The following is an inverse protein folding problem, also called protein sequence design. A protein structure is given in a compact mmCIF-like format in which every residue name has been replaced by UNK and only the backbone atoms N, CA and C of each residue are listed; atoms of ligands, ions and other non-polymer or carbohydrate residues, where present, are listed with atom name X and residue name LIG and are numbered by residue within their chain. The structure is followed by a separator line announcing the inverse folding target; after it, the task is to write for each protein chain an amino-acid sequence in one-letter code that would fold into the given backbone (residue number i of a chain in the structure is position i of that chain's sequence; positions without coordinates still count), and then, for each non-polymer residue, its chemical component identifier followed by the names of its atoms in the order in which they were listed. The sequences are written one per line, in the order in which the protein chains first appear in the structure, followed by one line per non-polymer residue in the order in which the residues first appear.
data_IF_899916450591
#
_entry.id   IF_899916450591
#
_cell.length_a   1.000
_cell.length_b   1.000
_cell.length_c   1.000
_cell.angle_alpha   90.00
_cell.angle_beta   90.00
_cell.angle_gamma   90.00
#
_symmetry.space_group_name_H-M   'P 1'
#
loop_
_entity.id
_entity.type
_entity.pdbx_description
1 polymer ?
#
# COMPACT_ATOMS: atom_id res chain seq x y z
N UNK A 1 -5.38 14.25 2.15
CA UNK A 1 -5.40 15.49 1.42
C UNK A 1 -4.37 16.84 1.84
N UNK A 2 -5.56 17.14 2.93
CA UNK A 2 -5.63 17.58 4.23
C UNK A 2 -4.09 18.54 4.93
N UNK A 3 -3.44 16.98 5.51
CA UNK A 3 -2.04 17.10 6.01
C UNK A 3 -1.02 17.17 5.35
N UNK A 4 -1.14 16.51 3.39
CA UNK A 4 -0.39 17.43 2.46
C UNK A 4 -0.29 18.82 2.58
N UNK A 5 -1.39 19.39 2.27
CA UNK A 5 -1.36 20.70 1.96
C UNK A 5 -0.90 21.66 3.20
N UNK A 6 -0.76 21.02 4.30
CA UNK A 6 -0.31 21.96 5.42
C UNK A 6 1.03 21.73 5.48
N UNK A 7 1.77 20.73 5.12
CA UNK A 7 2.90 20.52 5.76
C UNK A 7 3.76 20.65 4.42
N UNK A 8 3.16 20.81 3.34
CA UNK A 8 3.31 21.68 1.78
C UNK A 8 3.95 22.78 2.37
N UNK A 9 3.07 23.69 2.89
CA UNK A 9 2.73 25.24 3.11
C UNK A 9 4.14 25.42 4.53
N UNK A 10 4.11 24.49 5.35
CA UNK A 10 4.84 24.85 6.67
C UNK A 10 6.19 25.27 6.24
N UNK A 11 6.48 26.18 7.66
CA UNK A 11 7.88 26.86 7.42
C UNK A 11 8.77 25.71 8.35
N UNK A 12 9.47 25.18 7.42
CA UNK A 12 10.58 24.29 8.74
C UNK A 12 11.38 24.60 9.35
N UNK A 13 11.83 26.24 9.29
CA UNK A 13 12.84 26.51 10.13
C UNK A 13 11.93 26.76 12.02
N UNK A 14 10.77 26.63 11.89
CA UNK A 14 10.14 26.83 13.06
C UNK A 14 9.76 25.80 13.47
N UNK A 15 9.95 24.40 13.61
CA UNK A 15 9.69 23.23 14.19
C UNK A 15 10.97 22.22 14.00
N UNK A 16 10.80 21.49 15.28
CA UNK A 16 12.59 20.03 15.81
C UNK A 16 12.53 19.50 14.63
N UNK A 17 13.40 19.13 14.34
CA UNK A 17 13.72 18.15 13.68
C UNK A 17 13.20 16.14 14.02
N UNK A 18 12.65 16.59 15.05
CA UNK A 18 11.59 15.44 15.59
C UNK A 18 10.13 15.94 15.13
N UNK A 19 9.68 16.80 15.46
CA UNK A 19 8.72 16.94 14.70
C UNK A 19 8.40 16.57 13.70
N UNK A 20 9.53 17.82 12.36
CA UNK A 20 9.64 16.87 10.75
C UNK A 20 9.78 15.63 11.02
N UNK A 21 10.51 14.98 11.34
CA UNK A 21 10.38 13.44 11.32
C UNK A 21 9.20 12.78 11.61
N UNK A 22 8.68 13.15 12.66
CA UNK A 22 7.38 12.67 13.31
C UNK A 22 5.90 12.59 12.10
N UNK A 23 6.42 13.98 11.41
CA UNK A 23 5.56 14.51 10.09
C UNK A 23 5.28 14.12 9.26
N UNK A 24 6.90 13.08 8.64
CA UNK A 24 7.19 12.44 7.37
C UNK A 24 6.31 10.93 7.62
N UNK A 25 6.50 10.62 9.27
CA UNK A 25 6.27 9.07 9.52
C UNK A 25 4.62 8.88 9.27
N UNK A 26 3.89 10.51 10.25
CA UNK A 26 2.24 10.16 9.83
C UNK A 26 1.99 10.50 8.14
N UNK A 27 2.70 11.36 7.04
CA UNK A 27 2.40 11.38 6.13
C UNK A 27 2.46 9.76 5.45
N UNK A 28 3.80 9.13 5.67
CA UNK A 28 4.04 8.10 5.19
C UNK A 28 2.86 6.87 5.73
N UNK A 29 2.05 7.03 6.87
CA UNK A 29 1.36 6.15 7.23
C UNK A 29 0.16 6.71 6.43
N UNK A 30 -0.16 8.11 6.14
CA UNK A 30 -1.40 8.21 5.31
C UNK A 30 -1.21 7.91 3.97
N UNK A 31 0.18 7.64 3.31
CA UNK A 31 0.18 7.73 2.19
C UNK A 31 -0.60 6.10 1.87
N UNK A 32 0.57 5.07 2.47
CA UNK A 32 -0.56 3.54 2.94
C UNK A 32 -1.53 3.24 3.01
N UNK A 33 -2.57 4.57 3.36
CA UNK A 33 -3.87 4.35 4.00
C UNK A 33 -4.41 4.51 2.78
N UNK A 34 -3.98 6.15 1.29
CA UNK A 34 -4.58 6.00 0.41
C UNK A 34 -4.54 5.02 -0.75
N UNK A 35 -3.14 4.45 -0.64
CA UNK A 35 -3.50 3.02 -1.43
C UNK A 35 -4.40 2.00 -0.51
N UNK A 36 -4.25 1.81 0.47
CA UNK A 36 -5.32 0.75 0.54
C UNK A 36 -6.85 1.11 0.52
N UNK A 37 -7.43 2.18 0.18
CA UNK A 37 -8.41 2.59 -0.10
C UNK A 37 -8.54 2.46 -1.50
N UNK A 38 -7.48 2.24 -2.20
CA UNK A 38 -7.68 2.61 -3.68
C UNK A 38 -7.82 0.40 -4.05
N UNK A 39 -6.81 -0.28 -3.35
CA UNK A 39 -7.08 -1.35 -2.95
C UNK A 39 -8.31 -1.74 -2.71
N UNK A 40 -9.00 -1.26 -1.50
CA UNK A 40 -10.89 -1.80 -1.45
C UNK A 40 -11.41 -1.92 -2.62
N UNK A 41 -11.07 -0.39 -3.17
CA UNK A 41 -11.78 0.02 -4.57
C UNK A 41 -11.36 -1.28 -5.26
N UNK A 42 -10.39 -2.01 -5.28
CA UNK A 42 -10.66 -3.02 -6.50
C UNK A 42 -11.35 -4.06 -5.82
N UNK A 43 -11.91 -4.05 -4.99
CA UNK A 43 -12.60 -5.38 -4.62
C UNK A 43 -14.36 -5.10 -4.19
N UNK A 44 -14.25 -3.57 -4.87
CA UNK A 44 -15.44 -2.86 -4.46
C UNK A 44 -16.28 -2.33 -3.17
N UNK A 45 -15.10 -2.63 -2.12
CA UNK A 45 -15.43 -2.67 -0.54
C UNK A 45 -15.87 -1.14 -0.33
N UNK A 46 -15.30 0.01 -0.89
CA UNK A 46 -15.38 1.18 -0.62
C UNK A 46 -17.09 1.53 -0.61
N UNK A 47 -17.58 1.06 -2.08
CA UNK A 47 -19.30 1.24 -2.14
C UNK A 47 -19.23 0.22 -2.38
N UNK A 48 -20.04 -1.08 -1.85
CA UNK A 48 -20.51 -1.57 -2.39
C UNK A 48 -21.92 -2.06 -3.38
N UNK A 49 -22.50 -0.64 -3.17
CA UNK A 49 -23.90 -1.04 -3.79
C UNK A 49 -23.50 -0.04 -5.75
N UNK A 50 -22.66 0.26 -5.59
CA UNK A 50 -22.47 0.58 -7.00
C UNK A 50 -20.93 0.72 -7.52
N UNK A 51 -20.30 -0.34 -8.33
CA UNK A 51 -18.70 -0.02 -8.42
C UNK A 51 -18.24 0.87 -9.76
N UNK A 52 -18.74 1.93 -10.20
CA UNK A 52 -18.53 2.73 -10.92
C UNK A 52 -18.32 3.81 -10.02
N UNK A 53 -18.31 4.18 -8.72
CA UNK A 53 -18.15 4.95 -7.33
C UNK A 53 -16.71 4.41 -6.86
N UNK A 54 -16.69 2.87 -6.86
CA UNK A 54 -15.53 2.49 -6.24
C UNK A 54 -14.05 2.54 -7.57
N UNK A 55 -14.18 2.53 -9.03
CA UNK A 55 -13.56 2.70 -9.80
C UNK A 55 -12.82 4.01 -9.75
N UNK A 56 -13.91 5.37 -9.73
CA UNK A 56 -13.62 6.69 -9.37
C UNK A 56 -12.73 7.04 -8.30
N UNK A 57 -12.88 6.92 -7.24
CA UNK A 57 -12.22 6.28 -5.67
C UNK A 57 -11.13 5.64 -5.88
N UNK A 58 -10.88 4.16 -6.36
CA UNK A 58 -9.69 3.96 -6.56
C UNK A 58 -8.71 4.24 -7.53
N UNK A 59 -9.64 5.05 -8.65
CA UNK A 59 -8.87 6.12 -10.04
C UNK A 59 -8.04 6.99 -9.56
N UNK A 60 -9.03 7.74 -8.75
CA UNK A 60 -8.45 8.97 -7.90
C UNK A 60 -7.19 9.15 -6.72
N UNK A 61 -7.08 7.56 -6.05
CA UNK A 61 -6.69 7.47 -4.45
C UNK A 61 -5.11 6.90 -5.32
N UNK A 62 -5.19 6.29 -6.59
CA UNK A 62 -3.66 5.82 -7.33
C UNK A 62 -3.17 6.72 -8.09
N UNK A 63 -4.22 8.06 -8.70
CA UNK A 63 -3.44 8.92 -9.64
C UNK A 63 -2.81 10.04 -8.06
N UNK A 64 -3.39 10.11 -7.24
CA UNK A 64 -2.66 11.01 -6.26
C UNK A 64 -1.53 10.29 -5.86
N UNK A 65 -1.31 9.18 -5.44
CA UNK A 65 -0.56 8.15 -4.73
C UNK A 65 0.95 8.33 -5.38
N UNK A 66 0.76 8.47 -6.86
CA UNK A 66 1.93 8.15 -7.84
C UNK A 66 1.75 8.06 -9.87
N UNK A 67 0.33 8.69 -9.87
CA UNK A 67 -0.22 8.54 -11.10
C UNK A 67 -0.28 7.47 -11.29
N UNK A 68 -0.53 6.69 -10.71
CA UNK A 68 -0.77 5.20 -11.28
C UNK A 68 -1.76 4.87 -12.11
N UNK A 69 -1.99 3.55 -13.23
CA UNK A 69 -2.89 3.59 -13.87
C UNK A 69 -4.02 2.00 -12.84
N UNK A 70 -5.01 2.71 -11.97
CA UNK A 70 -6.05 1.56 -11.12
C UNK A 70 -6.13 0.58 -12.13
N UNK A 71 -6.43 0.61 -13.39
CA UNK A 71 -7.13 -0.57 -14.62
C UNK A 71 -6.11 -1.62 -14.33
N UNK A 72 -4.40 -0.65 -13.91
CA UNK A 72 -3.55 -2.07 -14.54
C UNK A 72 -3.36 -2.75 -13.32
N UNK A 73 -3.28 -1.51 -11.80
CA UNK A 73 -2.92 -1.87 -10.61
C UNK A 73 -4.26 -2.93 -10.14
N UNK A 74 -5.69 -2.78 -10.59
CA UNK A 74 -6.54 -4.00 -10.60
C UNK A 74 -6.69 -5.10 -11.24
N UNK A 75 -5.89 -4.72 -12.23
CA UNK A 75 -5.58 -6.17 -13.08
C UNK A 75 -4.70 -7.25 -12.08
N UNK A 76 -3.23 -6.46 -12.22
CA UNK A 76 -2.03 -6.84 -11.67
C UNK A 76 -2.81 -8.13 -10.28
N UNK A 77 -3.59 -6.96 -9.20
CA UNK A 77 -3.99 -7.39 -7.82
C UNK A 77 -5.40 -8.58 -8.02
N UNK A 78 -5.74 -8.47 -8.88
CA UNK A 78 -7.05 -9.78 -8.92
C UNK A 78 -6.01 -11.06 -9.64
N UNK A 79 -4.88 -10.74 -10.16
CA UNK A 79 -4.17 -12.13 -11.11
C UNK A 79 -3.48 -12.38 -9.57
N UNK A 80 -2.92 -11.81 -8.94
CA UNK A 80 -2.45 -11.81 -7.60
C UNK A 80 -3.03 -13.12 -6.48
N UNK A 81 -4.60 -12.50 -6.49
CA UNK A 81 -5.80 -13.41 -5.95
C UNK A 81 -5.79 -14.78 -6.45
N UNK A 82 -5.61 -14.99 -8.04
CA UNK A 82 -5.86 -15.90 -8.55
C UNK A 82 -5.03 -17.15 -8.23
N UNK A 83 -3.89 -16.20 -8.57
CA UNK A 83 -2.72 -17.33 -8.04
C UNK A 83 -1.15 -17.33 -7.37
N UNK A 84 -1.88 -16.71 -6.40
CA UNK A 84 -1.04 -16.52 -5.44
C UNK A 84 0.44 -16.97 -5.25
N UNK A 85 1.13 -16.59 -4.66
CA UNK A 85 2.63 -17.07 -4.67
C UNK A 85 3.30 -18.45 -5.70
N UNK A 86 2.93 -18.30 -7.55
CA UNK A 86 3.20 -18.67 -8.37
C UNK A 86 4.31 -17.90 -9.25
N UNK A 87 4.76 -18.30 -9.93
CA UNK A 87 4.87 -17.36 -11.39
C UNK A 87 4.07 -16.82 -12.07
N UNK A 88 3.10 -16.90 -12.22
CA UNK A 88 1.90 -16.10 -12.67
C UNK A 88 0.87 -14.75 -11.24
N UNK A 89 1.81 -14.67 -10.59
CA UNK A 89 1.69 -13.98 -9.96
C UNK A 89 2.49 -12.87 -9.87
N UNK A 90 2.13 -11.74 -10.00
CA UNK A 90 2.50 -10.72 -10.50
C UNK A 90 3.51 -9.88 -8.78
N UNK A 91 3.12 -10.28 -7.82
CA UNK A 91 3.60 -10.26 -6.63
C UNK A 91 4.40 -11.15 -6.05
N UNK A 92 4.67 -12.29 -6.43
CA UNK A 92 5.47 -13.56 -6.31
C UNK A 92 7.08 -12.56 -6.65
N UNK A 93 8.09 -13.50 -6.06
CA UNK A 93 9.48 -13.26 -6.11
C UNK A 93 9.91 -13.97 -7.41
N UNK A 94 11.20 -13.68 -8.32
CA UNK A 94 11.69 -14.26 -9.36
C UNK A 94 11.78 -15.79 -9.35
N UNK A 95 10.93 -17.02 -8.42
CA UNK A 95 11.03 -17.88 -8.33
C UNK A 95 12.21 -18.45 -7.47
N UNK A 96 13.44 -17.70 -7.53
CA UNK A 96 14.63 -18.21 -6.81
C UNK A 96 14.97 -17.53 -5.81
N UNK A 97 15.14 -16.22 -5.43
CA UNK A 97 15.59 -15.06 -4.54
C UNK A 97 14.48 -14.88 -3.64
N UNK A 98 13.85 -15.41 -2.74
CA UNK A 98 12.95 -14.93 -1.70
C UNK A 98 13.68 -13.83 -0.37
N UNK A 99 14.78 -13.50 -0.26
CA UNK A 99 14.99 -12.45 0.07
C UNK A 99 14.40 -11.29 0.14
N UNK A 100 14.15 -10.34 0.93
CA UNK A 100 13.51 -9.04 1.10
C UNK A 100 14.38 -8.02 0.25
N UNK A 101 15.44 -7.86 -0.02
CA UNK A 101 15.76 -6.60 -0.48
C UNK A 101 15.09 -7.25 -2.61
N UNK A 102 15.92 -8.78 -2.46
CA UNK A 102 15.49 -9.01 -4.13
C UNK A 102 14.45 -9.16 -4.46
N UNK A 103 13.49 -9.26 -3.24
CA UNK A 103 11.87 -9.68 -4.23
C UNK A 103 11.43 -8.40 -4.10
N UNK A 104 11.67 -7.38 -3.06
CA UNK A 104 10.95 -6.03 -3.15
C UNK A 104 11.45 -5.25 -4.64
N UNK A 105 12.82 -5.30 -4.68
CA UNK A 105 13.37 -4.72 -6.06
C UNK A 105 12.42 -5.56 -7.89
N UNK A 106 12.37 -6.54 -7.71
CA UNK A 106 11.63 -7.66 -8.81
C UNK A 106 10.08 -7.03 -8.52
N UNK A 107 9.45 -6.62 -7.51
CA UNK A 107 8.27 -6.18 -7.08
C UNK A 107 8.15 -4.76 -8.06
N UNK A 108 9.27 -3.70 -7.78
CA UNK A 108 9.14 -2.14 -7.87
C UNK A 108 9.69 -2.41 -9.84
N UNK A 109 10.23 -3.41 -10.05
CA UNK A 109 10.25 -3.34 -11.52
C UNK A 109 8.81 -3.31 -12.49
N UNK A 110 8.02 -4.27 -11.74
CA UNK A 110 7.00 -4.82 -12.45
C UNK A 110 6.48 -3.49 -12.39
N UNK A 111 6.01 -2.95 -11.71
CA UNK A 111 4.81 -1.49 -11.74
C UNK A 111 5.97 -0.32 -11.92
N UNK A 112 7.31 -0.61 -12.50
CA UNK A 112 7.95 0.63 -13.12
C UNK A 112 6.85 0.98 -14.24
N UNK A 113 7.18 2.41 -14.44
CA UNK A 113 7.17 3.02 -15.87
C UNK A 113 7.71 4.26 -16.03
N UNK A 114 8.26 4.92 -17.39
CA UNK A 114 9.60 5.64 -17.84
C UNK A 114 8.34 6.97 -17.75
N UNK A 115 7.41 7.16 -18.05
CA UNK A 115 6.31 8.14 -18.60
C UNK A 115 5.70 8.41 -17.29
N UNK A 116 5.42 7.88 -16.56
CA UNK A 116 5.21 7.73 -15.07
C UNK A 116 5.88 8.36 -14.29
N UNK A 117 7.61 8.21 -14.28
CA UNK A 117 8.30 8.85 -13.65
C UNK A 117 8.50 10.28 -13.98
N UNK A 118 8.38 10.48 -15.89
CA UNK A 118 8.50 11.22 -15.81
C UNK A 118 7.61 12.58 -15.68
N UNK A 119 6.40 12.16 -15.92
CA UNK A 119 5.01 13.01 -14.89
C UNK A 119 5.04 12.96 -13.74
N UNK A 120 5.81 12.43 -12.86
CA UNK A 120 6.22 12.65 -11.61
C UNK A 120 7.29 13.86 -11.41
N UNK A 121 8.13 13.72 -12.37
CA UNK A 121 9.51 14.91 -12.01
C UNK A 121 8.73 15.94 -13.40
N UNK A 122 8.06 16.60 -13.71
CA UNK A 122 7.63 17.56 -14.25
C UNK A 122 6.46 18.29 -13.38
N UNK A 123 5.43 17.05 -12.53
CA UNK A 123 4.72 17.94 -11.70
C UNK A 123 5.58 18.01 -10.41
N UNK A 124 6.01 18.03 -9.97
CA UNK A 124 7.37 18.07 -9.32
C UNK A 124 8.12 19.87 -8.76
N UNK A 125 8.44 19.45 -10.34
CA UNK A 125 9.13 21.40 -10.50
C UNK A 125 7.97 22.14 -11.25
N UNK A 126 6.82 21.49 -11.99
CA UNK A 126 5.58 22.31 -12.28
C UNK A 126 5.19 22.64 -10.34
N UNK A 127 4.80 21.96 -9.99
CA UNK A 127 4.56 22.52 -8.04
C UNK A 127 5.46 23.46 -7.55
N UNK A 128 6.83 23.17 -7.60
CA UNK A 128 7.73 23.91 -6.97
C UNK A 128 7.43 25.07 -7.82
N UNK A 129 7.80 25.40 -9.11
CA UNK A 129 7.92 26.57 -9.80
C UNK A 129 6.69 27.72 -9.69
N UNK A 130 5.40 27.04 -9.69
CA UNK A 130 3.81 27.53 -9.86
C UNK A 130 3.28 27.75 -8.68
N UNK A 131 3.70 27.22 -7.77
CA UNK A 131 3.19 27.05 -5.99
C UNK A 131 4.06 27.66 -5.27
N UNK A 132 5.63 28.08 -5.41
CA UNK A 132 6.36 28.49 -4.73
C UNK A 132 6.76 27.45 -3.32
N UNK A 133 6.24 26.09 -3.64
CA UNK A 133 6.50 25.28 -2.56
C UNK A 133 8.35 24.77 -2.48
N UNK A 134 8.55 24.76 -1.17
CA UNK A 134 9.92 24.47 -1.12
C UNK A 134 10.07 22.94 -1.88
N UNK A 135 11.65 22.51 -2.46
CA UNK A 135 11.98 21.63 -2.46
C UNK A 135 12.02 20.20 -1.55
N UNK A 136 12.32 21.00 -0.39
CA UNK A 136 12.92 19.87 0.98
C UNK A 136 11.43 19.62 1.31
N UNK A 137 10.18 20.33 1.41
CA UNK A 137 8.84 20.23 1.62
C UNK A 137 8.50 19.34 0.81
N UNK A 138 8.33 19.18 -0.56
CA UNK A 138 7.81 18.10 -1.55
C UNK A 138 8.64 16.86 -1.31
N UNK A 139 10.12 16.71 -1.11
CA UNK A 139 10.93 15.45 -0.55
C UNK A 139 10.59 14.98 0.39
N UNK A 140 10.45 15.55 1.36
CA UNK A 140 9.88 15.32 2.82
C UNK A 140 8.62 14.61 2.85
N UNK A 141 7.37 15.26 2.62
CA UNK A 141 6.30 15.23 2.42
C UNK A 141 5.67 14.86 1.09
N UNK A 142 6.18 14.47 0.53
CA UNK A 142 5.34 13.83 -1.22
C UNK A 142 6.19 12.73 -1.79
N UNK A 143 7.28 12.93 -1.74
CA UNK A 143 8.23 11.89 -2.49
C UNK A 143 8.47 10.60 -1.40
N UNK A 144 9.58 11.27 -0.32
CA UNK A 144 9.63 10.67 0.97
C UNK A 144 8.87 9.71 1.00
N UNK A 145 7.59 9.69 1.52
CA UNK A 145 6.47 9.00 1.81
C UNK A 145 5.96 8.48 1.29
N UNK A 146 5.91 8.29 0.00
CA UNK A 146 5.02 7.61 -1.20
C UNK A 146 6.32 6.30 -1.70
N UNK A 147 7.88 6.82 -1.61
CA UNK A 147 8.34 5.50 -1.48
C UNK A 147 8.34 5.05 0.10
N UNK A 148 8.16 5.51 0.89
CA UNK A 148 8.14 4.82 2.33
C UNK A 148 7.12 3.95 2.50
N UNK A 149 5.74 4.51 2.20
CA UNK A 149 4.63 3.37 2.16
C UNK A 149 4.64 2.54 0.80
N UNK A 150 5.08 2.55 0.05
CA UNK A 150 5.58 1.42 -0.88
C UNK A 150 6.62 0.36 -0.46
N UNK A 151 7.46 0.62 0.91
CA UNK A 151 8.10 -0.85 1.37
C UNK A 151 6.99 -0.77 2.65
N UNK A 152 6.46 -0.39 3.34
CA UNK A 152 5.84 -0.60 4.26
C UNK A 152 4.89 -1.40 3.92
N UNK A 153 3.96 -1.12 2.65
CA UNK A 153 2.63 -1.87 1.64
C UNK A 153 3.55 -3.25 0.83
N UNK A 154 4.57 -3.12 0.91
CA UNK A 154 5.16 -4.92 0.22
C UNK A 154 5.81 -5.11 1.44
N UNK A 155 6.45 -4.71 2.74
CA UNK A 155 6.61 -5.47 3.93
C UNK A 155 5.65 -6.18 4.54
N UNK A 156 4.57 -5.05 5.00
CA UNK A 156 3.49 -5.79 5.73
C UNK A 156 2.20 -6.42 5.21
N UNK A 157 2.18 -6.50 3.74
CA UNK A 157 1.09 -6.76 3.05
C UNK A 157 1.20 -8.02 1.98
N UNK A 158 2.46 -7.93 1.80
CA UNK A 158 3.20 -8.75 0.50
C UNK A 158 4.12 -9.71 1.29
N UNK A 159 5.28 -8.96 1.53
CA UNK A 159 6.39 -10.23 2.08
C UNK A 159 6.25 -11.02 3.18
N UNK A 160 5.70 -10.03 4.42
CA UNK A 160 5.96 -11.44 5.68
C UNK A 160 4.90 -12.05 5.37
N UNK A 161 3.43 -12.08 4.70
CA UNK A 161 2.36 -12.54 4.56
C UNK A 161 2.14 -13.90 3.48
N UNK A 162 2.96 -13.67 2.39
CA UNK A 162 3.06 -14.48 1.44
C UNK A 162 4.39 -15.13 1.54
N UNK A 163 5.59 -14.63 2.27
CA UNK A 163 6.81 -15.80 2.21
C UNK A 163 6.50 -16.73 2.53
N UNK A 164 7.55 -17.80 1.92
CA UNK A 164 7.09 -19.27 2.28
C UNK A 164 7.51 -19.81 3.40
N UNK A 165 6.55 -19.97 4.16
CA UNK A 165 6.42 -21.30 5.61
C UNK A 165 7.52 -22.45 5.81
N UNK A 166 8.28 -22.62 6.57
CA UNK A 166 8.91 -23.66 6.86
C UNK A 166 8.29 -25.01 6.51
N UNK A 167 7.22 -25.27 6.68
CA UNK A 167 6.68 -26.15 6.48
C UNK A 167 6.24 -26.03 4.87
N UNK A 168 6.06 -25.02 4.39
CA UNK A 168 5.86 -25.19 2.67
C UNK A 168 4.16 -24.31 2.65
N UNK A 169 3.13 -24.06 2.15
CA UNK A 169 2.22 -23.67 1.36
C UNK A 169 1.25 -24.46 2.05
N UNK A 170 0.14 -24.21 2.93
CA UNK A 170 -0.77 -25.21 3.26
C UNK A 170 -1.89 -25.02 3.06
N UNK A 171 -2.49 -23.58 2.49
CA UNK A 171 -3.34 -22.88 2.21
C UNK A 171 -3.79 -22.77 0.61
N UNK A 172 -5.19 -22.84 0.22
CA UNK A 172 -5.41 -22.64 -1.22
C UNK A 172 -4.51 -21.23 -1.18
N UNK A 173 -4.87 -19.98 -0.50
CA UNK A 173 -4.87 -18.80 -0.62
C UNK A 173 -2.84 -18.58 -0.70
N UNK A 174 -2.29 -19.26 0.15
CA UNK A 174 -0.73 -19.13 0.14
C UNK A 174 -0.20 -17.65 0.97
N UNK A 175 -1.47 -17.56 1.59
CA UNK A 175 -0.97 -15.94 2.43
C UNK A 175 -1.14 -16.54 3.80
N UNK A 176 -0.18 -16.26 4.94
CA UNK A 176 -0.76 -16.11 6.27
C UNK A 176 -1.15 -14.78 7.06
N UNK A 177 -1.74 -14.84 8.22
CA UNK A 177 -1.84 -13.43 9.36
C UNK A 177 -0.82 -13.41 9.80
N UNK A 178 -0.21 -12.26 10.57
CA UNK A 178 0.53 -12.02 11.47
C UNK A 178 -0.26 -12.20 12.64
N UNK A 179 0.43 -12.21 13.98
CA UNK A 179 -0.20 -12.39 15.23
C UNK A 179 -0.12 -11.03 15.67
N UNK A 180 -0.01 -10.10 15.00
CA UNK A 180 0.26 -8.62 15.74
C UNK A 180 -1.45 -8.31 16.23
N UNK A 181 -1.59 -7.36 17.35
CA UNK A 181 -2.63 -7.22 17.96
C UNK A 181 -3.41 -6.14 16.83
N UNK A 182 -4.81 -5.58 17.02
CA UNK A 182 -5.98 -5.25 16.07
C UNK A 182 -5.06 -3.63 16.47
N UNK A 183 -4.45 -2.95 17.32
CA UNK A 183 -3.51 -1.73 17.29
C UNK A 183 -2.51 -1.81 16.37
N UNK A 184 -1.53 -2.48 16.52
CA UNK A 184 -0.07 -2.50 15.90
C UNK A 184 -0.63 -3.02 14.41
N UNK A 185 -1.65 -3.79 13.73
CA UNK A 185 -2.13 -4.36 12.77
C UNK A 185 -2.51 -2.96 12.15
N UNK A 186 -3.10 -2.27 12.81
CA UNK A 186 -3.52 -0.79 11.95
C UNK A 186 -2.08 0.31 11.92
N UNK A 187 -1.61 0.02 12.56
CA UNK A 187 -0.35 0.85 12.62
C UNK A 187 0.58 0.71 11.55
N UNK A 188 0.83 -0.45 11.45
CA UNK A 188 2.03 -1.32 10.53
C UNK A 188 1.34 -1.25 8.71
N UNK A 189 -0.35 -1.40 8.65
CA UNK A 189 -0.70 -1.26 7.14
C UNK A 189 -2.14 -1.58 7.09
N UNK A 190 -2.97 -1.36 8.08
CA UNK A 190 -3.87 -0.73 7.88
C UNK A 190 -5.19 -2.32 7.99
N UNK A 191 -4.48 -3.13 8.81
CA UNK A 191 -5.02 -4.54 9.02
C UNK A 191 -4.24 -5.67 7.63
N UNK A 192 -3.58 -5.12 7.25
CA UNK A 192 -3.27 -6.22 5.97
C UNK A 192 -2.43 -6.96 6.21
N UNK A 193 -1.79 -7.08 7.64
CA UNK A 193 -1.26 -8.42 7.81
C UNK A 193 -2.20 -9.46 8.24
N UNK A 194 -3.66 -9.04 8.56
CA UNK A 194 -4.64 -10.37 8.46
C UNK A 194 -5.11 -10.73 6.96
N UNK A 195 -3.73 -11.33 6.40
CA UNK A 195 -3.75 -11.15 4.77
C UNK A 195 -4.12 -12.57 4.22
N UNK A 196 -4.57 -13.25 5.32
CA UNK A 196 -5.51 -15.00 4.99
C UNK A 196 -6.75 -14.47 4.83
N UNK A 197 -7.53 -13.71 6.18
CA UNK A 197 -8.08 -13.38 6.35
C UNK A 197 -9.25 -12.51 5.03
N UNK A 198 -7.81 -11.74 4.46
CA UNK A 198 -8.54 -10.45 3.58
C UNK A 198 -8.59 -11.70 1.85
N UNK A 199 -7.56 -12.64 1.71
CA UNK A 199 -7.76 -13.47 0.34
C UNK A 199 -9.18 -14.43 0.75
N UNK A 200 -9.71 -14.83 1.30
CA UNK A 200 -10.54 -15.11 1.78
C UNK A 200 -11.91 -14.69 1.82
N UNK A 201 -11.73 -13.64 2.01
CA UNK A 201 -12.88 -12.48 2.42
C UNK A 201 -12.75 -11.21 1.17
N UNK A 202 -12.52 -11.28 0.10
CA UNK A 202 -11.75 -9.85 -0.13
C UNK A 202 -12.65 -9.20 -0.62
N UNK A 203 -13.84 -8.66 -0.01
CA UNK A 203 -15.44 -8.26 -0.49
C UNK A 203 -15.18 -6.68 0.93
N UNK A 204 -14.85 -7.85 1.75
CA UNK A 204 -14.52 -6.94 3.26
C UNK A 204 -13.62 -5.60 3.37
N UNK A 205 -14.15 -4.76 3.99
CA UNK A 205 -12.85 -2.96 3.99
C UNK A 205 -11.95 -3.52 5.16
N UNK A 206 -11.06 -3.02 4.95
CA UNK A 206 -9.93 -3.43 5.35
C UNK A 206 -9.70 -3.07 7.05
N UNK A 207 -10.64 -2.34 7.69
CA UNK A 207 -10.96 -2.16 8.83
C UNK A 207 -11.98 -3.75 9.53
N UNK A 208 -11.98 -4.33 9.29
CA UNK A 208 -13.12 -5.59 9.52
C UNK A 208 -12.33 -6.93 9.43
N UNK A 209 -11.06 -7.00 8.86
CA UNK A 209 -10.47 -7.88 9.10
C UNK A 209 -10.19 -8.82 10.22
N UNK A 210 -9.90 -7.53 11.33
CA UNK A 210 -9.34 -8.23 12.65
C UNK A 210 -10.81 -9.15 12.82
N UNK A 211 -12.00 -8.62 12.91
CA UNK A 211 -13.32 -9.58 13.27
C UNK A 211 -12.91 -11.01 13.18
N UNK A 212 -12.83 -10.86 11.93
CA UNK A 212 -12.92 -12.08 11.01
C UNK A 212 -11.54 -13.10 11.67
N UNK A 213 -10.25 -12.34 11.54
CA UNK A 213 -9.25 -13.34 12.14
C UNK A 213 -9.97 -13.88 14.11
N UNK A 214 -9.85 -12.94 14.39
CA UNK A 214 -10.51 -13.31 16.29
C UNK A 214 -11.50 -14.37 16.05
N UNK A 215 -13.22 -14.31 15.00
CA UNK A 215 -13.47 -15.20 14.86
C UNK A 215 -12.95 -17.31 15.04
N UNK A 216 -12.09 -16.83 14.06
CA UNK A 216 -11.54 -18.10 13.88
C UNK A 216 -10.68 -18.75 14.51
N UNK A 217 -9.88 -17.64 15.73
CA UNK A 217 -8.92 -18.17 16.84
C UNK A 217 -9.85 -18.50 18.16
N UNK A 218 -11.16 -17.91 18.18
CA UNK A 218 -12.45 -18.80 18.78
C UNK A 218 -12.82 -20.45 18.41
N UNK A 219 -13.22 -20.26 17.00
CA UNK A 219 -13.80 -21.59 16.87
C UNK A 219 -12.48 -22.30 16.36
N UNK A 220 -11.31 -22.04 17.25
CA UNK A 220 -9.97 -23.34 16.57
C UNK A 220 -9.82 -24.01 18.50
N UNK A 221 -10.25 -23.42 19.33
CA UNK A 221 -10.60 -23.34 20.81
C UNK A 221 -11.27 -24.39 21.37
#
# INVERSE_FOLDING_TARGET
MISLVLLLSADLSKYSFWLVGMALLWQTFLYSGLFITAHDAMHGAVFPLNPKINNAIGSFAVLVYGLFSYRELSKKHWLHHKHPSTQLDPDFHDGQHANFFNWYFHFMKGYWSWSRMLGLVVLFHAIHHFLHIADLNLALFWVIPSILSSVQLFYFGTFLTHREPEEGYTTKHRAKSTSFSTFWSFITCYHFGYHHEHHEYPHLPWWRLPEIYHLRFESSK
#
